data_IF_856627481780
#
_entry.id   IF_856627481780
#
_cell.length_a   1.000
_cell.length_b   1.000
_cell.length_c   1.000
_cell.angle_alpha   90.00
_cell.angle_beta   90.00
_cell.angle_gamma   90.00
#
_symmetry.space_group_name_H-M   'P 1'
#
loop_
_entity.id
_entity.type
_entity.pdbx_description
1 polymer ?
#
# COMPACT_ATOMS: atom_id res chain seq x y z
N UNK A 1 -18.28 -74.94 -24.07
CA UNK A 1 -19.56 -75.67 -24.72
C UNK A 1 -20.81 -74.74 -25.34
N UNK A 2 -20.76 -74.78 -27.17
CA UNK A 2 -22.31 -74.74 -27.69
C UNK A 2 -23.21 -73.42 -27.33
N UNK A 3 -22.81 -72.25 -28.25
CA UNK A 3 -23.50 -71.86 -29.32
C UNK A 3 -24.96 -72.35 -29.24
N UNK A 4 -25.75 -71.26 -30.35
CA UNK A 4 -26.98 -70.58 -30.76
C UNK A 4 -27.64 -69.95 -30.11
N UNK A 5 -28.39 -69.17 -30.28
CA UNK A 5 -28.73 -68.57 -31.92
C UNK A 5 -28.68 -67.01 -32.61
N UNK A 6 -29.14 -66.99 -33.71
CA UNK A 6 -29.22 -65.95 -34.57
C UNK A 6 -30.71 -65.44 -34.58
N UNK A 7 -30.28 -64.28 -34.28
CA UNK A 7 -31.73 -63.60 -35.38
C UNK A 7 -31.35 -62.39 -36.00
N UNK A 8 -31.92 -62.30 -37.93
CA UNK A 8 -30.66 -61.18 -38.47
C UNK A 8 -32.18 -60.30 -38.29
N UNK A 9 -31.81 -58.94 -39.18
CA UNK A 9 -32.19 -58.05 -40.10
C UNK A 9 -32.56 -56.53 -39.46
N UNK A 10 -32.24 -55.52 -40.11
CA UNK A 10 -33.04 -54.31 -40.76
C UNK A 10 -32.55 -53.15 -39.71
N UNK A 11 -31.58 -52.94 -40.20
CA UNK A 11 -31.53 -51.02 -40.85
C UNK A 11 -31.39 -49.86 -39.72
N UNK A 12 -30.26 -49.15 -39.71
CA UNK A 12 -29.86 -48.21 -39.93
C UNK A 12 -28.44 -47.60 -39.12
N UNK A 13 -27.68 -47.53 -40.50
CA UNK A 13 -26.47 -46.80 -40.12
C UNK A 13 -26.23 -45.34 -39.29
N UNK A 14 -26.17 -45.26 -38.19
CA UNK A 14 -25.52 -44.08 -36.68
C UNK A 14 -24.64 -44.05 -37.23
N UNK A 15 -24.70 -42.76 -37.76
CA UNK A 15 -23.19 -42.33 -37.30
C UNK A 15 -23.23 -41.63 -36.34
N UNK A 16 -22.42 -42.13 -35.10
CA UNK A 16 -21.48 -41.66 -34.09
C UNK A 16 -20.79 -39.99 -34.08
N UNK A 17 -21.71 -38.79 -34.08
CA UNK A 17 -20.74 -37.26 -33.58
C UNK A 17 -19.98 -37.43 -32.21
N UNK A 18 -18.73 -37.93 -32.25
CA UNK A 18 -17.66 -38.16 -31.06
C UNK A 18 -17.71 -36.60 -30.87
N UNK A 19 -18.49 -35.69 -30.14
CA UNK A 19 -18.44 -34.29 -29.51
C UNK A 19 -17.06 -34.90 -28.48
N UNK A 20 -16.19 -34.03 -28.97
CA UNK A 20 -14.92 -33.81 -28.54
C UNK A 20 -15.31 -32.60 -27.10
N UNK A 21 -15.62 -32.69 -26.38
CA UNK A 21 -15.52 -31.77 -25.43
C UNK A 21 -14.37 -31.10 -25.18
N UNK A 22 -13.90 -29.74 -25.52
CA UNK A 22 -12.93 -29.35 -24.97
C UNK A 22 -13.17 -28.59 -23.69
N UNK A 23 -12.87 -28.87 -22.46
CA UNK A 23 -12.49 -28.56 -21.45
C UNK A 23 -11.63 -27.11 -21.08
N UNK A 24 -11.92 -25.98 -21.27
CA UNK A 24 -11.29 -24.59 -21.53
C UNK A 24 -11.48 -24.73 -19.97
N UNK A 25 -10.20 -25.17 -18.94
CA UNK A 25 -9.63 -24.72 -17.97
C UNK A 25 -9.44 -23.34 -17.82
N UNK A 26 -9.94 -22.43 -17.32
CA UNK A 26 -9.84 -21.09 -16.60
C UNK A 26 -8.79 -21.41 -15.26
N UNK A 27 -7.20 -20.98 -15.96
CA UNK A 27 -6.15 -20.84 -15.41
C UNK A 27 -6.56 -19.97 -14.28
N UNK A 28 -6.82 -19.80 -12.97
CA UNK A 28 -6.51 -18.59 -12.02
C UNK A 28 -5.13 -18.34 -11.57
N UNK A 29 -4.60 -17.42 -11.54
CA UNK A 29 -3.22 -17.24 -11.16
C UNK A 29 -3.63 -16.61 -9.38
N UNK A 30 -3.00 -16.37 -8.33
CA UNK A 30 -2.18 -15.74 -7.45
C UNK A 30 -2.46 -14.36 -7.60
N UNK A 31 -2.99 -13.39 -7.15
CA UNK A 31 -2.71 -12.30 -7.14
C UNK A 31 -1.71 -11.79 -7.36
N UNK A 32 -0.89 -11.45 -8.25
CA UNK A 32 0.76 -10.82 -8.34
C UNK A 32 0.33 -9.54 -8.80
N UNK A 33 1.08 -8.47 -8.17
CA UNK A 33 1.48 -7.01 -8.02
C UNK A 33 2.06 -7.09 -9.96
N UNK A 34 1.41 -5.80 -10.14
CA UNK A 34 1.80 -5.17 -11.54
C UNK A 34 3.81 -5.08 -11.03
N UNK A 35 4.36 -5.09 -12.00
CA UNK A 35 5.77 -5.36 -11.94
C UNK A 35 6.73 -4.07 -11.77
N UNK A 36 7.14 -4.12 -10.69
CA UNK A 36 7.78 -2.40 -10.19
C UNK A 36 6.93 -1.26 -9.97
N UNK A 37 5.80 -1.73 -9.57
CA UNK A 37 4.23 -0.89 -9.13
C UNK A 37 5.25 -0.12 -7.78
N UNK A 38 5.79 -0.64 -7.18
CA UNK A 38 6.28 -0.10 -6.04
C UNK A 38 7.32 0.41 -6.03
N UNK A 39 8.35 0.69 -7.19
CA UNK A 39 9.14 0.80 -7.01
C UNK A 39 10.60 0.24 -6.71
N UNK A 40 10.60 -0.80 -6.49
CA UNK A 40 11.35 -1.67 -5.56
C UNK A 40 12.69 -2.36 -6.48
N UNK A 41 12.28 -1.90 -7.81
CA UNK A 41 13.75 -2.16 -8.64
C UNK A 41 14.83 -0.69 -8.79
N UNK A 42 14.34 -0.29 -7.76
CA UNK A 42 14.96 1.30 -7.62
C UNK A 42 15.07 1.85 -8.85
N UNK A 43 13.32 2.43 -9.23
CA UNK A 43 14.06 3.15 -10.73
C UNK A 43 12.28 3.45 -11.39
N UNK A 44 12.29 4.30 -12.78
CA UNK A 44 10.84 4.35 -12.88
C UNK A 44 10.64 3.16 -14.12
N UNK A 45 11.34 2.18 -14.16
CA UNK A 45 10.08 0.82 -15.19
C UNK A 45 9.08 1.01 -15.10
N UNK A 46 8.76 1.14 -16.01
CA UNK A 46 6.49 0.61 -16.08
C UNK A 46 6.80 2.24 -15.72
N UNK A 47 6.93 3.00 -15.11
CA UNK A 47 6.19 4.37 -14.58
C UNK A 47 6.16 5.51 -15.79
N UNK A 48 5.12 6.35 -15.81
CA UNK A 48 5.28 7.33 -17.11
C UNK A 48 5.60 8.30 -16.20
N UNK A 49 6.38 9.39 -16.37
CA UNK A 49 6.61 10.65 -15.67
C UNK A 49 6.55 11.93 -16.76
N UNK A 50 5.70 12.94 -15.94
CA UNK A 50 4.86 14.05 -16.91
C UNK A 50 5.69 15.33 -15.90
N UNK A 51 5.85 16.04 -16.87
CA UNK A 51 6.34 17.77 -16.79
C UNK A 51 4.90 18.67 -17.50
N UNK A 52 4.83 19.54 -17.01
CA UNK A 52 4.64 20.48 -17.38
C UNK A 52 4.28 22.31 -16.74
N UNK A 53 3.18 23.05 -16.67
CA UNK A 53 2.66 23.87 -16.14
C UNK A 53 1.06 24.06 -15.83
N UNK A 54 0.80 24.81 -14.88
CA UNK A 54 -0.24 25.56 -14.51
C UNK A 54 -0.76 26.95 -15.26
N UNK A 55 -1.99 27.24 -16.22
CA UNK A 55 -2.54 28.39 -16.99
C UNK A 55 -2.76 29.29 -15.46
N UNK A 56 -3.13 30.53 -15.66
CA UNK A 56 -4.01 31.14 -14.59
C UNK A 56 -5.51 31.21 -14.66
N UNK A 57 -6.10 30.30 -15.57
CA UNK A 57 -7.04 29.64 -16.26
C UNK A 57 -7.19 28.58 -14.72
N UNK A 58 -6.32 27.84 -14.38
CA UNK A 58 -5.98 26.73 -13.46
C UNK A 58 -5.77 25.21 -14.24
N UNK A 59 -5.71 26.29 -15.53
CA UNK A 59 -5.76 24.77 -16.55
C UNK A 59 -3.96 24.09 -16.50
N UNK A 60 -4.01 22.49 -16.22
CA UNK A 60 -2.90 22.01 -16.49
C UNK A 60 -2.16 21.38 -17.84
N UNK A 61 -1.39 21.73 -18.06
CA UNK A 61 -0.43 20.86 -19.31
C UNK A 61 0.49 20.09 -18.70
N UNK A 62 0.90 18.87 -19.74
CA UNK A 62 1.91 18.41 -18.81
C UNK A 62 1.82 16.86 -20.25
N UNK A 63 3.51 16.94 -20.78
CA UNK A 63 3.34 15.68 -21.41
C UNK A 63 4.71 15.03 -21.03
N UNK A 64 4.93 13.86 -21.48
CA UNK A 64 5.68 12.63 -20.97
C UNK A 64 7.24 12.56 -21.31
N UNK A 65 8.05 12.82 -20.37
CA UNK A 65 9.61 13.03 -20.02
C UNK A 65 10.07 12.14 -19.75
N UNK A 66 11.91 12.33 -19.69
CA UNK A 66 12.34 10.72 -18.90
C UNK A 66 12.16 11.95 -17.61
N UNK A 67 12.56 10.97 -16.45
CA UNK A 67 12.20 11.00 -14.99
C UNK A 67 13.39 12.17 -14.55
N UNK A 68 12.37 13.30 -14.13
CA UNK A 68 13.54 14.76 -13.89
C UNK A 68 13.94 14.70 -12.47
N UNK A 69 15.57 14.36 -12.59
CA UNK A 69 15.89 13.97 -11.56
C UNK A 69 15.75 15.25 -9.93
N UNK A 70 15.20 16.65 -10.05
CA UNK A 70 14.60 17.04 -9.16
C UNK A 70 13.53 17.45 -8.85
N UNK A 71 12.44 16.38 -9.47
CA UNK A 71 10.83 16.77 -9.26
C UNK A 71 10.30 15.04 -9.36
N UNK A 72 11.31 14.18 -10.01
CA UNK A 72 10.83 12.84 -9.73
C UNK A 72 11.68 12.44 -9.13
N UNK A 73 12.22 12.54 -7.82
CA UNK A 73 12.89 12.36 -6.98
C UNK A 73 12.98 10.70 -6.47
N UNK A 74 13.43 9.53 -6.83
CA UNK A 74 13.07 8.23 -6.28
C UNK A 74 14.55 8.09 -4.76
N UNK A 75 13.66 7.97 -3.70
CA UNK A 75 14.07 7.94 -2.35
C UNK A 75 14.59 6.88 -2.05
N UNK A 76 15.38 6.22 -1.87
CA UNK A 76 15.95 4.65 -1.08
C UNK A 76 15.97 4.82 0.08
N UNK A 77 15.43 3.73 0.37
CA UNK A 77 15.66 3.39 2.16
C UNK A 77 16.82 3.54 2.90
N UNK A 78 17.56 2.71 2.19
CA UNK A 78 19.10 2.42 2.04
C UNK A 78 19.39 3.80 2.80
N UNK A 79 19.51 4.60 1.88
CA UNK A 79 20.59 6.15 1.89
C UNK A 79 20.13 6.77 2.29
N UNK A 80 18.35 7.05 2.06
CA UNK A 80 17.65 8.38 2.19
C UNK A 80 16.73 7.99 3.73
N UNK A 81 16.63 6.89 4.80
CA UNK A 81 15.38 6.25 5.18
C UNK A 81 15.83 7.14 6.78
N UNK A 82 16.89 8.06 6.87
CA UNK A 82 17.45 9.12 8.03
C UNK A 82 16.57 10.67 7.82
N UNK A 83 15.79 10.72 6.44
CA UNK A 83 16.12 12.09 6.04
C UNK A 83 14.36 12.53 6.94
N UNK A 84 13.95 13.54 6.72
CA UNK A 84 12.88 14.18 6.89
C UNK A 84 12.36 15.38 5.76
N UNK A 85 11.37 15.09 5.99
CA UNK A 85 10.65 16.33 5.04
C UNK A 85 10.65 17.30 5.79
N UNK A 86 11.24 18.49 5.55
CA UNK A 86 11.29 20.02 5.97
C UNK A 86 10.10 20.43 6.83
N UNK A 87 8.89 20.70 5.84
CA UNK A 87 8.00 21.29 6.29
C UNK A 87 6.98 20.47 7.38
N UNK A 88 6.98 19.16 7.18
CA UNK A 88 5.87 18.08 7.93
C UNK A 88 7.23 17.54 9.19
N UNK A 89 8.04 17.20 8.74
CA UNK A 89 9.29 16.33 9.73
C UNK A 89 8.81 14.92 9.75
N UNK A 90 7.92 14.11 8.62
CA UNK A 90 7.91 12.66 8.69
C UNK A 90 8.98 12.42 7.64
N UNK A 91 8.97 10.79 7.75
CA UNK A 91 10.34 10.21 6.96
C UNK A 91 9.83 10.33 5.28
N UNK A 92 11.23 10.65 5.06
CA UNK A 92 10.99 10.75 3.17
C UNK A 92 10.75 9.46 2.34
N UNK A 93 10.84 8.51 2.75
CA UNK A 93 10.97 7.19 2.94
C UNK A 93 9.69 6.66 3.40
N UNK A 94 8.82 5.64 3.02
CA UNK A 94 7.21 5.03 3.40
C UNK A 94 7.55 4.33 4.24
N UNK A 95 7.03 4.34 5.65
CA UNK A 95 7.38 3.65 6.96
C UNK A 95 6.73 2.13 6.89
N UNK A 96 6.44 1.93 5.57
CA UNK A 96 5.44 0.94 5.42
C UNK A 96 6.87 -0.61 5.20
N UNK A 97 7.77 -0.34 5.32
CA UNK A 97 9.07 -1.39 4.88
C UNK A 97 9.04 -0.89 3.13
N UNK A 98 9.21 -0.69 2.62
CA UNK A 98 9.25 -0.64 0.94
C UNK A 98 10.64 -0.34 0.62
N UNK A 99 11.62 -0.48 0.13
CA UNK A 99 12.95 -0.27 -0.51
C UNK A 99 12.77 1.35 -0.81
N UNK A 100 11.70 1.87 -1.81
CA UNK A 100 12.01 3.40 -2.47
C UNK A 100 10.07 4.08 -1.74
N UNK A 101 10.61 5.67 -2.26
CA UNK A 101 9.41 5.85 -2.21
C UNK A 101 10.04 7.00 -3.56
N UNK A 102 9.01 7.53 -3.98
CA UNK A 102 8.92 8.89 -5.00
C UNK A 102 8.61 10.52 -4.51
N UNK A 103 9.65 11.24 -4.15
CA UNK A 103 8.91 12.60 -4.06
C UNK A 103 8.74 13.39 -5.35
N UNK A 104 7.94 14.11 -5.54
CA UNK A 104 7.07 14.43 -6.76
C UNK A 104 6.86 15.66 -6.47
N UNK A 105 7.27 16.45 -7.54
CA UNK A 105 7.58 18.36 -7.30
C UNK A 105 8.47 18.49 -6.04
N UNK A 106 8.21 20.31 -6.32
CA UNK A 106 9.62 20.61 -5.28
C UNK A 106 9.20 21.84 -4.51
N UNK A 107 9.48 22.07 -3.48
CA UNK A 107 9.31 23.15 -2.60
C UNK A 107 9.54 24.97 -3.39
N UNK A 108 9.92 24.94 -4.33
CA UNK A 108 9.93 26.57 -4.91
C UNK A 108 8.96 27.27 -5.55
N UNK A 109 8.21 26.42 -5.98
CA UNK A 109 6.98 27.19 -6.87
C UNK A 109 7.72 27.34 -8.25
N UNK A 110 6.75 27.88 -9.28
CA UNK A 110 7.14 28.07 -10.28
C UNK A 110 5.87 28.40 -11.31
N UNK A 111 5.08 28.00 -11.09
CA UNK A 111 3.68 27.16 -11.96
C UNK A 111 4.18 25.99 -12.89
N UNK A 112 4.88 25.29 -12.06
CA UNK A 112 5.24 24.01 -12.52
C UNK A 112 3.99 22.69 -12.15
N UNK A 113 4.01 22.01 -13.43
CA UNK A 113 3.34 20.44 -12.62
C UNK A 113 3.97 19.20 -12.85
N UNK A 114 3.62 18.21 -12.12
CA UNK A 114 4.44 17.06 -12.04
C UNK A 114 3.31 15.89 -11.92
N UNK A 115 3.77 14.98 -12.69
CA UNK A 115 2.80 14.00 -12.94
C UNK A 115 3.59 12.56 -13.11
N UNK A 116 2.89 11.51 -12.31
CA UNK A 116 3.50 9.65 -12.36
C UNK A 116 1.93 9.40 -12.94
N UNK A 117 2.16 8.17 -14.47
CA UNK A 117 1.34 7.42 -14.61
C UNK A 117 2.02 6.10 -14.60
N UNK A 118 0.91 5.26 -14.20
CA UNK A 118 1.44 3.61 -14.36
C UNK A 118 0.08 2.84 -14.68
N UNK A 119 0.26 2.44 -15.54
CA UNK A 119 -0.86 1.66 -16.83
C UNK A 119 -0.52 0.32 -16.18
N UNK A 120 -1.72 -0.89 -16.00
CA UNK A 120 -1.84 -1.93 -15.84
C UNK A 120 -3.01 -2.89 -16.09
N UNK A 121 -3.13 -4.04 -16.41
CA UNK A 121 -4.21 -4.85 -16.28
C UNK A 121 -4.53 -5.60 -15.22
N UNK A 122 -5.95 -5.62 -15.04
CA UNK A 122 -6.37 -6.14 -13.49
C UNK A 122 -6.46 -7.59 -13.46
N UNK A 123 -5.62 -8.64 -12.98
CA UNK A 123 -5.59 -10.02 -13.59
C UNK A 123 -7.03 -10.69 -12.77
N UNK A 124 -7.08 -11.42 -13.73
CA UNK A 124 -8.56 -12.74 -13.30
C UNK A 124 -7.50 -13.48 -12.12
N UNK A 125 -7.93 -13.45 -11.01
CA UNK A 125 -7.53 -13.91 -9.44
C UNK A 125 -8.90 -14.85 -9.52
N UNK A 126 -8.70 -15.41 -8.32
CA UNK A 126 -10.01 -16.44 -7.54
C UNK A 126 -10.36 -15.80 -6.13
N UNK A 127 -9.61 -14.18 -5.83
CA UNK A 127 -9.81 -13.57 -4.58
C UNK A 127 -10.07 -12.38 -5.30
N UNK A 128 -9.96 -11.21 -3.88
CA UNK A 128 -9.50 -10.08 -3.97
C UNK A 128 -8.51 -9.59 -4.56
N UNK A 129 -8.57 -8.69 -5.75
CA UNK A 129 -7.26 -8.22 -6.11
C UNK A 129 -7.27 -6.47 -5.35
N UNK A 130 -6.52 -5.95 -5.02
CA UNK A 130 -5.96 -4.39 -4.45
C UNK A 130 -4.90 -4.06 -4.37
N UNK A 131 -4.79 -2.62 -4.71
CA UNK A 131 -3.57 -1.83 -5.16
C UNK A 131 -3.88 -0.80 -3.37
N UNK A 132 -2.73 -0.89 -2.66
CA UNK A 132 -2.43 -0.16 -1.77
C UNK A 132 -1.39 0.96 -2.02
N UNK A 133 -1.82 2.21 -1.75
CA UNK A 133 -0.47 3.25 -2.17
C UNK A 133 -0.78 4.00 -1.32
N UNK A 134 0.46 4.60 -0.38
CA UNK A 134 0.56 5.77 0.52
C UNK A 134 1.20 6.47 -0.35
N UNK A 135 0.41 8.17 0.45
CA UNK A 135 0.85 9.27 -0.14
C UNK A 135 1.30 10.25 1.12
N UNK A 136 1.95 11.07 1.24
CA UNK A 136 2.12 11.90 2.06
C UNK A 136 2.54 13.64 1.19
N UNK A 137 1.68 14.39 1.79
CA UNK A 137 1.62 16.07 0.91
C UNK A 137 1.99 17.36 1.59
N UNK A 138 2.80 18.42 1.10
CA UNK A 138 2.68 19.56 1.84
C UNK A 138 2.10 20.61 0.47
N UNK A 139 1.68 21.19 0.80
CA UNK A 139 1.01 22.42 -0.12
C UNK A 139 1.46 23.90 0.88
N UNK A 140 1.90 24.85 0.25
CA UNK A 140 1.83 25.81 0.68
C UNK A 140 0.39 26.72 0.15
N UNK A 141 -0.07 27.28 0.90
CA UNK A 141 -1.77 27.88 1.19
C UNK A 141 -1.57 29.48 1.18
N UNK A 142 -1.93 29.97 0.30
CA UNK A 142 -1.57 31.60 -0.02
C UNK A 142 -3.27 32.17 -0.19
N UNK A 143 -3.10 33.43 -0.15
CA UNK A 143 -4.61 34.01 -0.46
C UNK A 143 -5.01 34.10 -1.80
N UNK A 144 -5.28 33.11 -2.35
CA UNK A 144 -5.61 32.43 -3.85
C UNK A 144 -7.01 32.02 -4.08
N UNK A 145 -7.96 32.49 -5.68
CA UNK A 145 -9.02 31.35 -5.85
C UNK A 145 -9.04 29.63 -5.83
N UNK A 146 -9.76 28.84 -5.14
CA UNK A 146 -9.06 27.14 -5.32
C UNK A 146 -8.38 26.82 -7.04
N UNK A 147 -8.90 27.95 -8.19
CA UNK A 147 -8.43 27.56 -9.61
C UNK A 147 -7.34 27.63 -9.25
N UNK A 148 -6.44 28.67 -8.55
CA UNK A 148 -5.44 28.97 -8.41
C UNK A 148 -4.15 28.47 -7.67
N UNK A 149 -4.70 27.97 -6.57
CA UNK A 149 -3.57 27.50 -5.39
C UNK A 149 -2.93 25.80 -6.12
N UNK A 150 -1.93 25.36 -5.53
CA UNK A 150 -1.21 24.49 -5.15
C UNK A 150 -2.25 23.55 -5.22
N UNK A 151 -1.98 21.88 -5.59
CA UNK A 151 -2.78 21.21 -5.18
C UNK A 151 -1.63 19.70 -5.31
N UNK A 152 -2.30 18.67 -5.13
CA UNK A 152 -1.94 17.40 -5.14
C UNK A 152 -3.19 16.74 -5.78
N UNK A 153 -3.39 15.40 -7.01
CA UNK A 153 -4.67 15.06 -6.96
C UNK A 153 -4.04 13.54 -7.37
N UNK A 154 -5.16 12.31 -7.09
CA UNK A 154 -4.98 11.48 -7.50
C UNK A 154 -6.34 10.83 -7.82
N UNK A 155 -5.96 10.39 -9.49
CA UNK A 155 -6.83 9.59 -10.27
C UNK A 155 -6.79 8.57 -10.70
N UNK A 156 -7.90 7.76 -10.94
CA UNK A 156 -8.11 6.37 -11.25
C UNK A 156 -8.78 6.33 -13.27
N UNK A 157 -7.61 6.16 -14.15
CA UNK A 157 -8.68 6.18 -15.41
C UNK A 157 -8.68 4.91 -15.83
N UNK A 158 -10.21 4.51 -16.26
CA UNK A 158 -10.52 3.24 -16.66
C UNK A 158 -9.97 3.19 -18.49
N UNK A 159 -8.78 3.03 -18.76
CA UNK A 159 -8.50 3.15 -20.48
C UNK A 159 -9.35 2.29 -21.25
N UNK A 160 -9.49 1.35 -20.88
CA UNK A 160 -10.74 0.07 -21.66
C UNK A 160 -12.07 0.69 -21.67
N UNK A 161 -12.78 1.48 -20.68
CA UNK A 161 -14.24 2.21 -20.93
C UNK A 161 -13.68 3.57 -21.36
N UNK A 162 -12.79 4.07 -21.12
CA UNK A 162 -12.67 5.30 -21.26
C UNK A 162 -13.40 6.86 -20.97
N UNK A 163 -13.30 6.47 -19.39
CA UNK A 163 -13.86 7.27 -18.13
C UNK A 163 -12.87 7.12 -16.66
N UNK A 164 -13.56 8.15 -16.07
CA UNK A 164 -12.45 8.26 -14.67
C UNK A 164 -13.37 7.70 -14.02
N UNK A 165 -12.83 6.89 -12.69
CA UNK A 165 -13.31 6.08 -11.32
C UNK A 165 -13.77 7.14 -10.43
N UNK A 166 -14.54 7.54 -9.88
CA UNK A 166 -14.76 8.05 -8.77
C UNK A 166 -14.02 7.61 -7.38
N UNK A 167 -13.83 6.34 -7.50
CA UNK A 167 -13.37 5.62 -6.34
C UNK A 167 -12.11 5.26 -6.34
N UNK A 168 -11.21 6.00 -5.54
CA UNK A 168 -9.58 6.07 -5.17
C UNK A 168 -9.34 7.52 -5.87
N UNK A 169 -9.90 8.14 -6.77
CA UNK A 169 -9.83 9.34 -7.20
C UNK A 169 -10.04 10.61 -6.04
N UNK A 170 -9.20 11.55 -5.93
CA UNK A 170 -9.32 12.49 -4.63
C UNK A 170 -8.44 13.44 -5.06
N UNK A 171 -8.61 15.21 -4.47
CA UNK A 171 -7.84 15.95 -5.06
C UNK A 171 -7.59 16.58 -3.34
N UNK A 172 -6.59 17.29 -3.04
CA UNK A 172 -6.13 18.48 -1.88
C UNK A 172 -6.02 20.11 -2.76
N UNK A 173 -6.64 20.79 -2.66
CA UNK A 173 -6.52 22.00 -3.31
C UNK A 173 -6.02 22.93 -1.68
N UNK A 174 -5.00 23.30 -1.88
CA UNK A 174 -4.40 24.06 -0.76
C UNK A 174 -5.54 25.18 0.13
N UNK A 175 -5.71 24.41 1.60
CA UNK A 175 -6.59 25.20 2.08
C UNK A 175 -6.35 25.22 3.67
N UNK A 176 -7.02 26.01 4.71
CA UNK A 176 -6.44 25.93 5.94
C UNK A 176 -7.00 25.07 6.80
N UNK A 177 -8.37 24.21 6.18
CA UNK A 177 -9.05 23.26 6.98
C UNK A 177 -9.07 22.13 6.30
N UNK A 178 -7.59 21.80 5.03
CA UNK A 178 -7.56 20.10 4.63
C UNK A 178 -7.46 19.44 5.87
N UNK A 179 -8.92 18.10 5.33
CA UNK A 179 -8.80 17.25 6.35
C UNK A 179 -7.73 16.48 7.05
N UNK A 180 -6.83 15.99 7.80
CA UNK A 180 -6.14 15.46 8.17
C UNK A 180 -4.24 15.88 7.93
N UNK A 181 -4.84 17.55 7.47
CA UNK A 181 -3.46 18.21 7.15
C UNK A 181 -3.14 19.26 8.82
N UNK A 182 -1.81 19.56 9.04
CA UNK A 182 -1.40 20.44 10.19
C UNK A 182 -0.85 21.82 9.74
N UNK A 183 -0.79 22.52 10.11
CA UNK A 183 0.18 23.78 9.90
C UNK A 183 1.65 23.65 10.47
N UNK A 184 2.90 23.52 9.52
CA UNK A 184 3.87 22.78 9.69
C UNK A 184 4.50 24.62 10.43
N UNK A 185 5.44 24.11 11.55
CA UNK A 185 6.45 25.02 11.75
C UNK A 185 8.04 25.56 11.52
N UNK A 186 7.68 24.85 10.28
CA UNK A 186 8.98 25.54 9.65
C UNK A 186 9.26 27.32 9.33
N UNK A 187 10.21 27.22 8.87
CA UNK A 187 10.37 28.88 8.84
C UNK A 187 9.72 29.53 7.14
N UNK A 188 9.01 29.00 6.72
CA UNK A 188 7.97 29.58 5.66
C UNK A 188 6.63 29.04 6.11
N UNK A 189 5.52 30.50 6.34
CA UNK A 189 4.23 30.73 6.40
C UNK A 189 3.41 29.71 5.95
N UNK A 190 2.54 29.38 6.54
CA UNK A 190 1.45 28.53 5.50
C UNK A 190 1.25 27.91 5.16
N UNK A 191 2.45 27.06 5.39
CA UNK A 191 2.56 25.32 4.58
C UNK A 191 1.84 24.63 5.56
N UNK A 192 1.16 24.06 4.66
CA UNK A 192 0.46 22.52 5.02
C UNK A 192 0.90 21.15 4.91
N UNK A 193 0.95 20.46 5.95
CA UNK A 193 1.36 19.13 5.70
C UNK A 193 0.82 18.20 6.04
N UNK A 194 0.66 16.32 5.10
CA UNK A 194 -0.11 15.54 5.50
C UNK A 194 0.76 14.85 5.38
N UNK A 195 1.44 14.12 6.77
CA UNK A 195 1.98 13.18 7.11
C UNK A 195 1.62 11.47 6.00
N UNK A 196 2.50 10.73 5.94
CA UNK A 196 2.16 9.46 5.20
C UNK A 196 0.49 8.74 5.63
N UNK A 197 0.21 8.40 4.82
CA UNK A 197 -1.41 7.50 4.68
C UNK A 197 -1.85 6.56 3.76
N UNK A 198 -2.20 5.59 3.72
CA UNK A 198 -2.58 4.69 2.81
C UNK A 198 -3.99 4.92 2.19
N UNK A 199 -4.24 4.42 1.41
CA UNK A 199 -5.54 4.39 0.33
C UNK A 199 -5.65 2.73 -0.18
N UNK A 200 -7.36 2.50 0.09
CA UNK A 200 -6.68 1.38 -1.04
C UNK A 200 -7.75 1.73 -2.42
N UNK A 201 -7.20 0.75 -3.63
CA UNK A 201 -7.82 0.78 -4.35
C UNK A 201 -8.37 -0.50 -4.50
N UNK A 202 -9.50 -0.77 -4.13
CA UNK A 202 -10.36 -2.30 -4.86
C UNK A 202 -10.27 -2.26 -6.31
N UNK A 203 -10.34 -3.46 -7.07
CA UNK A 203 -10.59 -3.73 -8.45
C UNK A 203 -11.41 -4.95 -8.90
N UNK A 204 -12.22 -5.26 -7.84
CA UNK A 204 -13.56 -6.37 -8.00
C UNK A 204 -14.37 -5.54 -9.52
N UNK A 205 -14.16 -6.70 -10.43
CA UNK A 205 -15.92 -5.60 -11.60
C UNK A 205 -14.57 -5.35 -12.25
N UNK A 206 -13.34 -5.07 -12.30
CA UNK A 206 -12.52 -4.65 -13.08
C UNK A 206 -11.66 -5.55 -13.71
N UNK A 207 -11.77 -6.91 -13.92
CA UNK A 207 -11.13 -7.80 -14.36
C UNK A 207 -11.17 -7.77 -15.84
N UNK A 208 -9.82 -8.25 -16.07
CA UNK A 208 -9.34 -7.49 -17.85
C UNK A 208 -9.17 -6.17 -18.48
N UNK A 209 -9.65 -5.20 -17.25
CA UNK A 209 -9.70 -4.04 -17.25
C UNK A 209 -8.47 -3.33 -17.49
N UNK A 210 -8.02 -2.40 -18.53
CA UNK A 210 -6.98 -1.60 -18.48
C UNK A 210 -7.41 -0.86 -17.67
N UNK A 211 -6.79 -0.35 -16.35
CA UNK A 211 -6.27 0.94 -15.84
C UNK A 211 -5.03 1.77 -15.57
N UNK A 212 -5.18 2.95 -15.17
CA UNK A 212 -4.32 4.18 -15.32
C UNK A 212 -4.19 4.79 -13.98
N UNK A 213 -2.85 4.93 -13.05
CA UNK A 213 -3.37 5.49 -11.77
C UNK A 213 -2.38 6.57 -12.16
N UNK A 214 -2.89 7.89 -11.85
CA UNK A 214 -2.35 9.23 -12.25
C UNK A 214 -2.25 10.26 -10.87
N UNK A 215 -0.69 9.88 -10.45
CA UNK A 215 -0.61 11.44 -9.29
C UNK A 215 -0.70 12.55 -10.30
N UNK A 216 -0.75 13.56 -9.93
CA UNK A 216 -0.17 15.05 -10.32
C UNK A 216 0.13 16.10 -9.16
N UNK A 217 0.69 16.36 -9.17
CA UNK A 217 1.32 18.08 -7.73
C UNK A 217 1.42 19.15 -9.30
N UNK A 218 0.72 20.18 -8.67
CA UNK A 218 1.53 21.61 -9.17
C UNK A 218 1.23 22.91 -8.46
N UNK A 219 1.92 23.63 -8.82
CA UNK A 219 2.20 24.78 -7.82
C UNK A 219 0.76 25.75 -8.18
N UNK A 220 1.25 26.93 -7.52
CA UNK A 220 0.22 28.31 -7.94
C UNK A 220 0.17 29.08 -9.10
N UNK A 221 -0.99 29.09 -9.55
CA UNK A 221 -1.11 29.74 -11.28
C UNK A 221 -0.22 30.71 -11.37
N UNK A 222 -0.21 32.08 -9.96
CA UNK A 222 0.89 32.95 -10.11
C UNK A 222 2.53 32.35 -9.82
N UNK A 223 2.50 31.45 -9.43
CA UNK A 223 4.48 31.02 -9.41
C UNK A 223 5.30 31.34 -8.35
N UNK A 224 4.63 31.94 -7.12
CA UNK A 224 5.32 32.34 -5.99
C UNK A 224 4.85 30.98 -5.00
N UNK A 225 3.92 29.89 -5.11
CA UNK A 225 3.97 28.95 -3.93
C UNK A 225 3.83 27.57 -4.63
N UNK A 226 4.04 26.43 -3.52
CA UNK A 226 4.50 25.43 -4.18
C UNK A 226 3.35 24.04 -3.37
N UNK A 227 3.54 23.20 -4.35
CA UNK A 227 2.85 22.03 -3.79
C UNK A 227 3.46 20.39 -4.39
N UNK A 228 4.02 19.49 -3.01
CA UNK A 228 5.02 18.43 -3.85
C UNK A 228 4.49 17.47 -3.06
N UNK A 229 4.19 15.95 -3.30
CA UNK A 229 3.85 15.04 -2.76
C UNK A 229 4.98 13.85 -2.73
N UNK A 230 4.91 13.20 -1.64
CA UNK A 230 5.66 11.20 -1.63
C UNK A 230 4.47 10.46 -1.87
N UNK A 231 4.91 9.70 -2.85
CA UNK A 231 4.10 8.23 -3.30
C UNK A 231 4.61 6.97 -3.16
N UNK A 232 4.30 5.60 -2.55
CA UNK A 232 4.65 4.56 -2.56
C UNK A 232 3.42 3.60 -2.72
N UNK A 233 4.00 2.67 -3.67
CA UNK A 233 2.94 1.54 -3.94
C UNK A 233 3.30 0.30 -3.26
N UNK A 234 2.80 -0.25 -2.04
CA UNK A 234 2.94 -1.58 -1.12
C UNK A 234 3.08 -2.49 -2.87
N UNK A 235 4.10 -3.40 -2.74
CA UNK A 235 4.07 -4.67 -3.86
C UNK A 235 3.60 -6.24 -3.18
N UNK A 236 2.19 -5.75 -2.43
CA UNK A 236 1.50 -6.85 -2.08
C UNK A 236 0.11 -6.76 -2.33
N UNK A 237 -0.61 -7.31 -3.80
CA UNK A 237 -1.96 -6.78 -4.05
C UNK A 237 -3.04 -7.69 -4.30
N UNK A 238 -2.27 -8.32 -2.84
CA UNK A 238 -3.48 -9.69 -2.67
C UNK A 238 -4.17 -8.96 -1.58
N UNK A 239 -4.47 -9.36 0.26
CA UNK A 239 -4.66 -8.72 1.26
C UNK A 239 -3.79 -7.79 1.86
N UNK A 240 -4.54 -6.36 2.33
CA UNK A 240 -3.44 -5.38 2.85
C UNK A 240 -3.69 -6.65 4.38
N UNK A 241 -3.77 -6.80 4.88
CA UNK A 241 -4.29 -7.50 6.02
C UNK A 241 -3.12 -8.43 6.57
N UNK A 242 -1.83 -8.13 7.19
CA UNK A 242 -0.82 -9.17 7.59
C UNK A 242 -1.09 -9.77 8.77
N UNK A 243 -0.58 -10.72 9.34
CA UNK A 243 -0.17 -11.53 10.70
C UNK A 243 -1.21 -12.51 10.18
N UNK A 244 -2.21 -13.29 9.34
CA UNK A 244 -3.37 -13.67 9.13
C UNK A 244 -2.65 -15.63 8.97
N UNK A 245 -1.16 -15.30 9.00
CA UNK A 245 -0.29 -17.29 8.89
C UNK A 245 0.33 -16.91 10.05
N UNK A 246 -0.18 -18.34 10.59
CA UNK A 246 0.31 -18.98 11.85
C UNK A 246 1.68 -19.89 11.88
N UNK A 247 2.34 -20.04 11.56
CA UNK A 247 3.98 -20.65 11.36
C UNK A 247 4.35 -21.61 12.92
N UNK A 248 3.96 -21.52 13.96
CA UNK A 248 4.09 -22.44 14.75
C UNK A 248 3.22 -22.76 15.73
N UNK A 249 2.77 -23.44 17.39
CA UNK A 249 1.94 -23.74 18.04
C UNK A 249 1.92 -22.20 18.94
N UNK A 250 1.45 -21.51 18.03
CA UNK A 250 0.83 -20.05 18.66
C UNK A 250 -0.58 -20.09 19.20
N UNK A 251 -0.44 -19.35 20.07
CA UNK A 251 -2.31 -19.74 20.97
C UNK A 251 -2.74 -18.30 20.63
N UNK A 252 -2.46 -16.83 20.39
CA UNK A 252 -2.75 -15.69 19.87
C UNK A 252 -2.48 -15.27 18.34
N UNK A 253 -3.26 -14.68 18.00
CA UNK A 253 -3.19 -14.14 16.38
C UNK A 253 -2.69 -12.56 16.51
N UNK A 254 -2.58 -11.78 16.12
CA UNK A 254 -2.36 -10.11 15.95
C UNK A 254 -2.66 -9.91 14.19
N UNK A 255 -3.69 -9.73 13.97
CA UNK A 255 -3.97 -9.15 12.30
C UNK A 255 -3.35 -7.37 12.17
N UNK A 256 -2.72 -6.88 11.63
CA UNK A 256 -2.48 -5.87 11.13
C UNK A 256 -2.95 -5.18 9.89
N UNK A 257 -4.06 -4.40 9.79
CA UNK A 257 -4.16 -3.72 8.98
C UNK A 257 -3.70 -2.33 8.65
N UNK A 258 -3.81 -1.51 7.22
CA UNK A 258 -2.89 -0.87 6.68
C UNK A 258 -3.51 0.49 7.81
N UNK A 259 -2.15 1.33 8.42
CA UNK A 259 -2.83 2.45 9.20
C UNK A 259 -3.72 3.77 8.51
N UNK A 260 -3.67 5.11 9.32
CA UNK A 260 -3.74 6.26 8.52
C UNK A 260 -5.30 6.80 7.80
N UNK A 261 -6.25 5.34 8.33
CA UNK A 261 -7.76 5.08 7.84
C UNK A 261 -8.31 6.13 9.25
N UNK A 262 -9.35 6.77 8.78
CA UNK A 262 -10.54 7.36 9.86
C UNK A 262 -10.71 6.51 10.77
N UNK A 263 -11.48 5.39 10.73
CA UNK A 263 -11.72 4.19 11.31
C UNK A 263 -11.82 2.80 10.95
N UNK A 264 -11.54 2.01 11.68
CA UNK A 264 -11.61 0.25 11.45
C UNK A 264 -12.62 -0.05 11.92
N UNK A 265 -13.09 -1.37 11.76
CA UNK A 265 -13.94 -1.90 12.52
C UNK A 265 -13.77 -3.67 12.11
N UNK A 266 -13.50 -4.42 12.86
CA UNK A 266 -13.93 -5.89 12.31
C UNK A 266 -14.83 -6.78 13.00
N UNK A 267 -14.74 -7.58 12.09
CA UNK A 267 -16.26 -8.40 12.39
C UNK A 267 -16.00 -9.74 12.16
N UNK A 268 -16.80 -10.64 12.23
CA UNK A 268 -16.61 -12.48 11.77
C UNK A 268 -17.34 -11.98 10.39
N UNK A 269 -16.99 -13.25 9.07
CA UNK A 269 -16.84 -13.11 8.06
C UNK A 269 -18.43 -12.97 7.77
N UNK A 270 -20.07 -12.83 8.39
CA UNK A 270 -21.22 -12.84 8.45
C UNK A 270 -21.51 -10.92 9.03
N UNK A 271 -20.20 -10.69 9.79
CA UNK A 271 -20.96 -9.38 9.72
C UNK A 271 -21.63 -9.48 11.73
N UNK A 272 -21.92 -10.60 11.76
CA UNK A 272 -22.74 -10.59 13.12
C UNK A 272 -22.07 -10.19 14.29
N UNK A 273 -20.84 -10.41 14.10
CA UNK A 273 -19.90 -10.23 15.70
C UNK A 273 -19.14 -9.07 15.35
N UNK A 274 -18.81 -8.11 16.02
CA UNK A 274 -17.86 -6.79 16.06
C UNK A 274 -16.76 -7.78 17.31
N UNK A 275 -15.61 -7.72 16.24
CA UNK A 275 -14.34 -8.13 16.90
C UNK A 275 -13.35 -7.34 17.63
N UNK A 276 -13.10 -5.58 16.94
CA UNK A 276 -12.55 -4.97 17.43
C UNK A 276 -12.82 -3.61 16.15
N UNK A 277 -11.93 -2.54 16.73
CA UNK A 277 -11.96 -0.80 16.15
C UNK A 277 -10.55 -0.01 15.67
N UNK A 278 -9.77 -1.12 16.19
CA UNK A 278 -8.56 -0.36 16.04
C UNK A 278 -7.47 -0.83 14.84
N UNK A 279 -6.47 -0.23 13.74
CA UNK A 279 -6.02 -0.96 12.82
C UNK A 279 -5.32 -2.12 13.12
N UNK A 280 -5.50 -2.71 14.04
CA UNK A 280 -5.07 -3.94 15.28
C UNK A 280 -6.01 -4.53 15.74
N UNK A 281 -5.97 -6.00 15.46
CA UNK A 281 -7.02 -7.06 15.91
C UNK A 281 -6.25 -8.14 16.57
N UNK A 282 -6.37 -8.13 17.98
CA UNK A 282 -5.38 -9.38 18.55
C UNK A 282 -6.15 -9.97 19.02
N UNK A 283 -6.41 -11.29 18.68
CA UNK A 283 -7.46 -12.86 19.12
C UNK A 283 -6.59 -13.81 19.99
N UNK A 284 -7.16 -14.20 20.74
CA UNK A 284 -6.55 -15.12 22.03
C UNK A 284 -8.15 -15.46 22.68
N UNK A 285 -8.01 -16.78 22.13
CA UNK A 285 -7.28 -18.28 21.03
C UNK A 285 -7.29 -17.60 19.78
N UNK A 286 -6.25 -17.71 19.37
CA UNK A 286 -6.52 -17.72 17.73
C UNK A 286 -7.07 -18.10 17.11
N UNK A 287 -8.33 -17.79 16.16
CA UNK A 287 -9.13 -18.69 15.06
C UNK A 287 -8.58 -19.84 14.65
N UNK A 288 -9.17 -21.11 14.26
CA UNK A 288 -8.88 -22.16 13.49
C UNK A 288 -8.48 -21.91 12.06
N UNK A 289 -7.33 -22.43 11.86
CA UNK A 289 -7.23 -22.26 9.93
C UNK A 289 -8.52 -22.37 8.90
N UNK A 290 -8.77 -21.75 8.04
CA UNK A 290 -9.72 -21.23 7.59
C UNK A 290 -11.00 -20.33 8.02
N UNK A 291 -10.64 -20.02 8.87
CA UNK A 291 -11.76 -19.01 9.68
C UNK A 291 -11.19 -17.21 8.82
N UNK A 292 -12.41 -17.05 8.22
CA UNK A 292 -12.51 -15.88 7.21
C UNK A 292 -12.46 -14.63 8.20
N UNK A 293 -12.32 -13.48 8.33
CA UNK A 293 -12.84 -12.76 9.08
C UNK A 293 -13.05 -11.14 7.72
N UNK A 294 -14.05 -9.84 8.39
CA UNK A 294 -14.08 -9.33 7.90
C UNK A 294 -13.27 -7.55 8.49
N UNK A 295 -12.87 -6.89 7.70
CA UNK A 295 -12.64 -6.07 8.22
C UNK A 295 -13.22 -4.41 7.29
N UNK A 296 -14.16 -3.52 7.83
CA UNK A 296 -14.52 -2.45 7.24
C UNK A 296 -13.60 -1.22 7.82
N UNK A 297 -12.85 -0.30 6.69
CA UNK A 297 -11.94 0.67 7.15
C UNK A 297 -12.96 1.39 6.68
N UNK A 298 -12.73 2.44 7.34
CA UNK A 298 -13.65 4.06 6.94
C UNK A 298 -12.66 5.29 6.14
N UNK A 299 -12.20 5.50 5.22
CA UNK A 299 -11.79 6.76 4.84
C UNK A 299 -11.65 8.17 5.42
N UNK A 300 -11.14 8.95 5.55
CA UNK A 300 -11.47 10.65 5.86
C UNK A 300 -12.68 11.10 4.42
N UNK A 301 -13.23 12.02 4.83
CA UNK A 301 -14.34 12.39 3.97
C UNK A 301 -13.43 13.29 2.44
N UNK A 302 -14.15 12.66 2.01
CA UNK A 302 -13.74 12.53 -0.04
C UNK A 302 -12.24 11.96 -0.23
N UNK A 303 -11.99 11.10 0.95
CA UNK A 303 -10.45 10.58 0.65
C UNK A 303 -10.76 9.18 0.09
N UNK A 304 -11.44 8.38 -0.67
CA UNK A 304 -11.43 7.34 -0.68
C UNK A 304 -13.04 7.32 -0.87
N UNK A 305 -13.67 5.35 -0.76
CA UNK A 305 -14.60 4.70 -0.73
C UNK A 305 -14.88 3.53 1.03
N UNK A 306 -15.67 3.63 1.28
CA UNK A 306 -15.65 2.54 2.68
C UNK A 306 -15.81 1.15 1.77
N UNK A 307 -14.94 1.02 2.49
CA UNK A 307 -13.96 -0.45 2.15
C UNK A 307 -14.06 -1.25 2.92
N UNK A 308 -14.51 -2.64 2.81
CA UNK A 308 -14.70 -4.16 3.02
C UNK A 308 -13.39 -5.06 3.16
N UNK A 309 -12.64 -5.41 4.28
CA UNK A 309 -11.62 -6.18 3.58
C UNK A 309 -11.61 -7.36 4.13
N UNK A 310 -11.06 -8.35 3.35
CA UNK A 310 -10.70 -10.03 4.21
C UNK A 310 -9.56 -10.60 4.27
N UNK A 311 -10.07 -11.33 5.16
CA UNK A 311 -8.81 -11.84 5.42
C UNK A 311 -9.27 -13.24 6.13
N UNK A 312 -8.15 -14.14 5.50
CA UNK A 312 -8.06 -16.05 5.97
C UNK A 312 -7.18 -16.28 6.51
N UNK A 313 -7.64 -16.97 7.66
CA UNK A 313 -6.28 -17.55 8.67
C UNK A 313 -5.46 -18.53 8.13
N UNK A 314 -4.62 -18.94 7.89
CA UNK A 314 -3.76 -19.98 7.14
C UNK A 314 -2.73 -20.38 8.37
N UNK A 315 -2.58 -21.78 8.05
CA UNK A 315 -1.48 -22.74 9.02
C UNK A 315 -0.57 -22.86 7.70
N UNK A 316 0.79 -21.80 7.47
CA UNK A 316 2.06 -22.45 7.21
C UNK A 316 2.44 -23.33 8.55
N UNK A 317 3.55 -24.60 7.55
CA UNK A 317 4.56 -25.34 8.49
C UNK A 317 6.12 -25.05 8.50
N UNK A 318 6.11 -23.82 7.58
CA UNK A 318 7.49 -23.20 7.45
C UNK A 318 8.36 -22.60 8.77
N UNK A 319 9.23 -23.06 9.60
CA UNK A 319 10.07 -22.40 10.40
C UNK A 319 9.82 -20.87 11.05
N UNK A 320 9.63 -20.50 11.51
CA UNK A 320 8.98 -19.29 12.22
C UNK A 320 9.91 -19.43 13.61
N UNK A 321 10.92 -18.66 14.30
CA UNK A 321 11.34 -18.73 15.54
C UNK A 321 12.23 -17.26 15.27
N UNK A 322 11.54 -16.29 15.85
CA UNK A 322 11.88 -15.02 16.48
C UNK A 322 12.13 -14.74 17.67
N UNK A 323 13.69 -14.34 17.94
CA UNK A 323 13.97 -14.19 19.22
C UNK A 323 14.96 -12.49 18.89
N UNK A 324 14.65 -12.15 20.23
CA UNK A 324 14.76 -10.38 20.58
C UNK A 324 15.21 -10.17 21.95
N UNK A 325 16.64 -9.77 21.61
CA UNK A 325 17.41 -9.81 23.16
C UNK A 325 16.53 -8.94 23.82
N UNK A 326 16.27 -9.03 24.82
CA UNK A 326 15.36 -8.55 25.87
C UNK A 326 15.35 -6.93 26.49
N UNK A 327 17.19 -6.75 26.64
CA UNK A 327 17.55 -5.42 27.35
C UNK A 327 18.35 -5.13 26.25
N UNK A 328 18.60 -3.65 25.98
CA UNK A 328 19.75 -3.48 25.55
C UNK A 328 20.06 -1.85 25.75
N UNK A 329 21.63 -2.05 26.79
CA UNK A 329 22.49 -0.89 27.07
C UNK A 329 22.96 -0.37 26.23
N UNK A 330 23.22 0.63 25.74
CA UNK A 330 23.90 1.92 25.05
C UNK A 330 24.09 3.20 25.21
N UNK A 331 24.87 3.80 25.07
CA UNK A 331 25.24 4.94 25.52
C UNK A 331 24.06 6.26 24.35
N UNK A 332 23.69 7.09 25.19
CA UNK A 332 22.73 7.93 24.14
C UNK A 332 23.51 8.62 23.10
N UNK A 333 24.85 8.98 22.78
CA UNK A 333 25.08 9.32 21.76
C UNK A 333 26.08 8.07 21.33
N UNK A 334 26.79 7.61 20.34
CA UNK A 334 25.81 7.28 19.13
C UNK A 334 24.44 7.02 19.12
N UNK A 335 23.78 6.50 20.02
CA UNK A 335 22.53 5.24 20.19
C UNK A 335 22.82 4.34 19.85
N UNK A 336 21.38 3.75 20.16
CA UNK A 336 21.21 2.17 20.22
C UNK A 336 20.90 1.72 18.39
N UNK A 337 21.47 0.97 17.38
CA UNK A 337 20.91 0.25 16.42
C UNK A 337 19.99 -1.05 16.77
N UNK A 338 18.60 -0.44 16.36
CA UNK A 338 18.16 -2.19 17.07
C UNK A 338 17.59 -2.60 15.57
N UNK A 339 18.73 -2.31 14.39
CA UNK A 339 19.09 -3.34 13.39
C UNK A 339 20.17 -4.42 13.31
N UNK A 340 20.65 -4.23 14.41
CA UNK A 340 21.93 -4.92 14.94
C UNK A 340 21.67 -6.18 14.64
N UNK A 341 22.55 -7.57 14.44
CA UNK A 341 22.20 -8.92 13.83
C UNK A 341 22.67 -9.70 15.07
N UNK A 342 23.54 -9.06 16.08
CA UNK A 342 22.81 -9.79 17.50
C UNK A 342 21.51 -9.10 18.11
N UNK A 343 20.97 -8.42 17.32
CA UNK A 343 19.56 -8.31 18.35
C UNK A 343 18.72 -9.09 18.15
N UNK A 344 18.52 -9.77 17.13
CA UNK A 344 17.42 -10.92 16.18
C UNK A 344 18.42 -12.27 16.36
N UNK A 345 19.58 -12.56 17.34
CA UNK A 345 20.26 -13.46 17.12
C UNK A 345 19.77 -15.04 17.36
N UNK A 346 19.85 -15.84 16.41
CA UNK A 346 18.86 -16.76 16.23
C UNK A 346 17.02 -17.07 15.67
N UNK A 347 17.45 -16.16 15.60
CA UNK A 347 16.11 -16.14 14.67
C UNK A 347 16.21 -16.86 13.06
N UNK A 348 15.14 -17.46 12.68
CA UNK A 348 15.27 -17.50 11.15
C UNK A 348 15.77 -16.36 10.32
N UNK A 349 16.50 -16.98 9.16
CA UNK A 349 17.31 -16.34 8.20
C UNK A 349 16.36 -15.83 7.38
N UNK A 350 16.76 -14.68 6.44
CA UNK A 350 16.19 -13.75 5.88
C UNK A 350 14.61 -13.38 5.99
N UNK A 351 14.51 -13.30 7.15
CA UNK A 351 13.32 -12.44 7.99
C UNK A 351 13.58 -10.97 7.52
N UNK A 352 12.65 -9.60 7.18
CA UNK A 352 12.02 -8.98 7.65
C UNK A 352 11.28 -8.24 8.42
N UNK A 353 12.31 -6.89 9.26
CA UNK A 353 11.78 -6.28 10.36
C UNK A 353 11.04 -4.79 10.31
N UNK A 354 9.94 -4.64 10.96
CA UNK A 354 9.82 -3.37 11.08
C UNK A 354 9.80 -3.09 12.69
N UNK A 355 10.08 -1.42 12.74
CA UNK A 355 9.99 -1.40 14.63
C UNK A 355 9.38 0.10 14.67
N UNK A 356 8.48 -0.04 16.19
CA UNK A 356 7.37 0.60 16.16
C UNK A 356 7.65 1.08 18.07
N UNK A 357 7.13 2.36 18.25
CA UNK A 357 7.11 3.02 19.40
C UNK A 357 6.32 2.21 20.34
N UNK A 358 5.32 1.44 19.70
CA UNK A 358 3.89 1.20 20.65
C UNK A 358 3.60 -0.77 20.31
N UNK A 359 3.21 -1.47 21.13
CA UNK A 359 2.60 -2.61 20.77
C UNK A 359 2.13 -3.04 18.97
N UNK A 360 0.39 -1.85 19.36
CA UNK A 360 -0.62 -1.75 18.35
C UNK A 360 -0.11 -1.68 17.38
N UNK A 361 1.44 -0.94 17.00
CA UNK A 361 1.96 -0.87 15.87
C UNK A 361 1.94 0.53 14.95
N UNK A 362 1.30 1.27 15.58
CA UNK A 362 0.48 1.87 15.39
C UNK A 362 1.07 3.60 14.96
N UNK A 363 2.79 3.19 15.66
CA UNK A 363 3.83 4.36 15.06
C UNK A 363 4.83 3.55 15.01
N UNK A 364 5.27 4.54 13.73
CA UNK A 364 6.89 3.31 13.48
C UNK A 364 7.80 4.21 13.96
N UNK A 365 9.06 3.67 13.63
CA UNK A 365 10.49 4.25 14.45
C UNK A 365 10.72 4.03 12.70
N UNK A 366 11.29 5.37 12.19
CA UNK A 366 11.72 5.80 10.96
C UNK A 366 13.36 5.64 10.59
N UNK A 367 13.80 5.30 11.66
CA UNK A 367 15.43 5.90 11.75
C UNK A 367 15.64 4.66 13.19
N UNK A 368 15.33 3.11 12.95
CA UNK A 368 15.55 2.08 13.91
C UNK A 368 17.44 1.90 14.13
N UNK A 369 18.49 2.91 13.54
CA UNK A 369 19.67 2.32 13.51
C UNK A 369 20.37 3.62 14.66
N UNK A 370 19.50 4.38 15.27
CA UNK A 370 19.82 5.43 15.95
C UNK A 370 18.75 6.20 17.26
N UNK A 371 18.29 5.29 18.01
CA UNK A 371 17.42 5.37 19.04
C UNK A 371 18.48 5.86 20.59
N UNK A 372 17.62 7.22 20.90
CA UNK A 372 19.05 8.30 21.31
C UNK A 372 17.63 8.63 22.95
N UNK A 373 16.03 7.75 23.17
CA UNK A 373 15.51 7.87 24.10
C UNK A 373 15.83 6.13 24.69
N UNK A 374 15.84 6.11 26.02
CA UNK A 374 15.47 5.12 26.52
C UNK A 374 14.04 4.78 26.58
N UNK A 375 13.20 3.65 26.05
CA UNK A 375 11.95 3.29 26.39
C UNK A 375 12.19 1.94 25.99
N UNK A 376 10.85 1.37 26.12
CA UNK A 376 10.37 0.09 25.38
C UNK A 376 10.23 0.43 24.02
N UNK A 377 10.69 -0.60 23.14
CA UNK A 377 10.22 -0.61 21.66
C UNK A 377 10.02 -1.82 21.34
N UNK A 378 9.44 -1.84 19.47
CA UNK A 378 8.51 -3.08 19.57
C UNK A 378 9.32 -3.37 17.68
N UNK A 379 9.99 -4.76 17.99
CA UNK A 379 10.34 -5.29 16.31
C UNK A 379 9.33 -6.12 16.24
N UNK A 380 8.79 -6.18 15.23
CA UNK A 380 7.59 -7.41 13.92
C UNK A 380 9.06 -8.33 13.23
N UNK A 381 8.95 -9.03 12.96
CA UNK A 381 9.33 -9.80 11.98
C UNK A 381 8.49 -10.90 11.29
N UNK A 382 9.15 -11.06 9.98
CA UNK A 382 8.07 -11.51 9.10
C UNK A 382 8.82 -12.45 7.78
N UNK A 383 8.49 -13.33 7.80
CA UNK A 383 8.81 -14.13 6.68
C UNK A 383 8.63 -14.23 5.05
N UNK A 384 8.78 -14.59 4.24
CA UNK A 384 8.21 -15.31 3.04
C UNK A 384 6.64 -15.43 3.23
N UNK A 385 6.57 -16.45 4.17
CA UNK A 385 5.50 -17.51 4.10
C UNK A 385 4.50 -16.77 4.61
N UNK A 386 4.43 -15.25 5.04
CA UNK A 386 3.26 -14.11 5.94
C UNK A 386 3.46 -14.14 7.36
N UNK A 387 4.47 -15.26 7.64
CA UNK A 387 4.60 -15.27 9.44
C UNK A 387 4.76 -13.47 9.81
N UNK A 388 4.13 -13.82 11.13
CA UNK A 388 4.71 -12.31 11.79
C UNK A 388 4.37 -12.83 13.36
N UNK A 389 5.21 -11.90 13.80
CA UNK A 389 5.69 -11.45 15.46
C UNK A 389 5.94 -10.75 16.01
N UNK A 390 5.51 -10.30 17.22
CA UNK A 390 6.10 -8.72 17.73
C UNK A 390 6.31 -8.78 19.07
N UNK A 391 7.87 -8.79 19.36
CA UNK A 391 8.29 -8.71 20.53
C UNK A 391 8.85 -7.83 20.88
N UNK A 392 9.04 -7.06 22.66
CA UNK A 392 9.42 -6.10 22.70
C UNK A 392 11.62 -5.89 22.83
N UNK A 393 11.79 -4.47 22.69
CA UNK A 393 12.88 -4.72 23.04
C UNK A 393 13.53 -3.34 23.85
#
# INVERSE_FOLDING_TARGET
>A
MKSLSNFCCSGRKCFGLFMVLMFTTSYYSLAQCPPNIGFEKGNFDHWETLKGSINGAGVISMTAQVPDPFNHVLMSAANDGKLTDEYGGFPVVCPNGSGYSVKLGSPTGGRDAHGLNYTFTVPKTSGDYSIIYNYAVVLENPQHQPHEQPLFSVKVFNVTDNKYEDCGSFQFIAAADLPGFRLSTAGRPNVYYKVWAPITLKLPGFEDKTLRLEFTVNDCTLGGHFGYAYVDINENCTTPITGNVFCTDVTNLTLTAPYGFQAYRWFTEDFSTKLGEKNTLKLNPAPAPGTRLALEITPFPNQGCLDTLYTTITKSLDPFVFNVSADIDACRIPGVDLTHPDITKGSTPDMNYAYFVDFDESVFIPNPKSIIFSSTYYIKASNKAGCTDTKTV
#
